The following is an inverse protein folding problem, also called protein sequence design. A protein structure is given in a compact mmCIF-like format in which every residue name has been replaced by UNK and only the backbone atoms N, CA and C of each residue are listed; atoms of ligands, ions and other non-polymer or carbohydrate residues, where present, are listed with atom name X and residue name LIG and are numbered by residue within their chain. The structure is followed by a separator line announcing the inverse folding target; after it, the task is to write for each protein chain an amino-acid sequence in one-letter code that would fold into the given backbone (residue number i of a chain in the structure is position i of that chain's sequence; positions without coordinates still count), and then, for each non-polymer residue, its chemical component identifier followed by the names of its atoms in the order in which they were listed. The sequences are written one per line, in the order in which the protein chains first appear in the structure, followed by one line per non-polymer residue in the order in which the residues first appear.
data_IF_245166630799
#
_entry.id   IF_245166630799
#
_cell.length_a   1.000
_cell.length_b   1.000
_cell.length_c   1.000
_cell.angle_alpha   90.00
_cell.angle_beta   90.00
_cell.angle_gamma   90.00
#
_symmetry.space_group_name_H-M   'P 1'
#
loop_
_entity.id
_entity.type
_entity.pdbx_description
1 polymer ?
#
# COMPACT_ATOMS: atom_id res chain seq x y z
N UNK A 1 15.63 -2.74 -19.10
CA UNK A 1 16.81 -3.97 -19.66
C UNK A 1 17.78 -3.40 -20.01
N UNK A 2 18.45 -2.34 -20.03
CA UNK A 2 19.88 -1.94 -20.33
C UNK A 2 20.49 -2.16 -18.42
N UNK A 3 19.76 -2.48 -17.74
CA UNK A 3 20.29 -2.61 -15.76
C UNK A 3 20.80 -4.08 -16.60
N UNK A 4 19.90 -5.08 -17.07
CA UNK A 4 19.96 -6.46 -16.83
C UNK A 4 21.22 -7.09 -17.60
N UNK A 5 21.90 -6.41 -19.22
CA UNK A 5 22.62 -6.62 -19.91
C UNK A 5 23.60 -5.75 -19.25
N UNK A 6 23.70 -4.37 -18.52
CA UNK A 6 25.25 -4.10 -17.89
C UNK A 6 25.62 -5.00 -16.86
N UNK A 7 24.70 -5.65 -15.94
CA UNK A 7 25.06 -7.07 -15.22
C UNK A 7 25.64 -8.01 -15.68
N UNK A 8 24.86 -8.59 -16.44
CA UNK A 8 25.25 -9.94 -17.53
C UNK A 8 27.12 -9.67 -18.36
N UNK A 9 27.07 -8.32 -18.60
CA UNK A 9 28.43 -7.75 -18.98
C UNK A 9 29.14 -7.89 -17.83
N UNK A 10 29.27 -7.20 -17.06
CA UNK A 10 30.01 -7.34 -15.42
C UNK A 10 30.17 -8.13 -14.86
N UNK A 11 29.55 -9.92 -14.92
CA UNK A 11 29.47 -10.73 -14.46
C UNK A 11 30.35 -11.48 -15.60
N UNK A 12 30.17 -11.64 -16.73
CA UNK A 12 31.03 -11.74 -17.66
C UNK A 12 32.86 -11.43 -17.70
N UNK A 13 33.06 -10.19 -17.59
CA UNK A 13 34.06 -9.73 -16.92
C UNK A 13 34.70 -9.72 -15.67
N UNK A 14 33.88 -10.82 -14.78
CA UNK A 14 34.23 -11.00 -13.40
C UNK A 14 34.13 -10.08 -12.30
N UNK A 15 33.44 -8.56 -13.06
CA UNK A 15 33.82 -7.58 -12.08
C UNK A 15 32.56 -7.60 -10.98
N UNK A 16 32.78 -8.10 -9.88
CA UNK A 16 31.73 -8.79 -8.74
C UNK A 16 31.28 -7.73 -8.02
N UNK A 17 32.12 -6.55 -7.72
CA UNK A 17 31.83 -5.51 -6.93
C UNK A 17 31.02 -4.85 -7.47
N UNK A 18 31.35 -4.56 -9.34
CA UNK A 18 30.19 -3.59 -10.25
C UNK A 18 29.06 -4.17 -10.46
N UNK A 19 28.98 -5.77 -10.28
CA UNK A 19 27.72 -6.07 -10.76
C UNK A 19 26.71 -6.33 -9.16
N UNK A 20 27.48 -6.38 -8.07
CA UNK A 20 26.86 -6.30 -6.90
C UNK A 20 25.90 -5.16 -6.78
N UNK A 21 26.91 -3.76 -7.00
CA UNK A 21 25.80 -2.73 -7.48
C UNK A 21 24.70 -2.29 -8.23
N UNK A 22 25.03 -3.11 -9.29
CA UNK A 22 23.73 -3.06 -10.32
C UNK A 22 22.61 -3.74 -9.24
N UNK A 23 22.92 -4.90 -9.04
CA UNK A 23 21.87 -5.47 -8.22
C UNK A 23 21.17 -5.08 -6.88
N UNK A 24 21.77 -4.08 -6.53
CA UNK A 24 21.16 -3.55 -5.01
C UNK A 24 20.38 -2.11 -5.33
N UNK A 25 20.67 -1.80 -6.78
CA UNK A 25 19.85 -1.18 -7.63
C UNK A 25 18.80 -1.18 -7.75
N UNK A 26 18.64 -2.70 -8.22
CA UNK A 26 17.37 -3.02 -9.05
C UNK A 26 16.73 -3.48 -7.63
N UNK A 27 17.19 -4.07 -6.89
CA UNK A 27 16.61 -4.27 -5.60
C UNK A 27 15.70 -2.99 -5.14
N UNK A 28 16.25 -2.00 -5.01
CA UNK A 28 15.79 -0.64 -4.59
C UNK A 28 14.37 -0.46 -5.53
N UNK A 29 14.40 -0.68 -6.88
CA UNK A 29 13.42 -0.28 -8.01
C UNK A 29 12.68 -1.04 -7.43
N UNK A 30 12.93 -2.43 -7.59
CA UNK A 30 11.73 -3.73 -7.53
C UNK A 30 10.89 -3.09 -6.38
N UNK A 31 11.68 -2.72 -5.15
CA UNK A 31 11.20 -2.10 -3.69
C UNK A 31 10.27 -1.35 -3.67
N UNK A 32 10.56 -0.12 -4.59
CA UNK A 32 9.70 1.21 -4.53
C UNK A 32 8.85 0.77 -5.91
N UNK A 33 8.72 0.23 -6.36
CA UNK A 33 7.65 -0.31 -7.10
C UNK A 33 6.54 -1.07 -6.29
N UNK A 34 7.03 -2.04 -5.61
CA UNK A 34 5.82 -2.55 -4.75
C UNK A 34 5.24 -1.97 -3.73
N UNK A 35 6.22 -0.83 -3.32
CA UNK A 35 5.71 0.42 -2.26
C UNK A 35 4.48 1.13 -2.98
N UNK A 36 4.70 1.82 -3.98
CA UNK A 36 3.68 2.14 -4.88
C UNK A 36 2.70 1.57 -4.69
N UNK A 37 2.63 0.28 -6.31
CA UNK A 37 1.49 -0.21 -5.80
C UNK A 37 0.51 -0.82 -4.51
N UNK A 38 1.52 -0.91 -3.45
CA UNK A 38 1.00 -1.31 -2.07
C UNK A 38 -0.02 0.51 -1.38
N UNK A 39 0.59 1.46 -1.91
CA UNK A 39 0.01 2.53 -1.48
C UNK A 39 -1.21 3.05 -2.10
N UNK A 40 -1.22 2.41 -3.91
CA UNK A 40 -2.19 2.70 -4.39
C UNK A 40 -3.62 1.65 -3.61
N UNK A 41 -3.36 0.65 -3.70
CA UNK A 41 -4.28 0.08 -2.70
C UNK A 41 -5.07 0.36 -1.67
N UNK A 42 -3.83 0.79 -0.85
CA UNK A 42 -4.15 1.23 1.10
C UNK A 42 -5.20 2.49 0.71
N UNK A 43 -4.80 3.65 -0.25
CA UNK A 43 -5.68 4.67 -0.35
C UNK A 43 -7.38 3.81 -0.52
N UNK A 44 -7.48 2.66 -1.60
CA UNK A 44 -8.53 2.70 -1.36
C UNK A 44 -9.52 1.90 -0.78
N UNK A 45 -8.74 1.13 -0.07
CA UNK A 45 -8.81 0.41 1.00
C UNK A 45 -9.53 1.32 2.53
N UNK A 46 -8.29 2.20 2.80
CA UNK A 46 -9.24 3.35 2.99
C UNK A 46 -9.81 4.12 3.35
N UNK A 47 -10.26 4.14 1.91
CA UNK A 47 -11.24 5.21 1.68
C UNK A 47 -12.30 4.22 1.75
N UNK A 48 -12.58 3.44 1.69
CA UNK A 48 -14.20 2.55 1.82
C UNK A 48 -14.35 2.41 3.65
N UNK A 49 -12.98 2.28 3.90
CA UNK A 49 -13.41 1.85 5.48
C UNK A 49 -13.52 3.41 6.07
N UNK A 50 -13.14 4.76 5.73
CA UNK A 50 -13.93 6.10 6.08
C UNK A 50 -15.36 5.87 5.61
N UNK A 51 -15.86 5.34 4.84
CA UNK A 51 -16.82 5.60 4.40
C UNK A 51 -18.08 4.84 5.28
N UNK A 52 -17.31 3.73 5.58
CA UNK A 52 -18.31 3.15 6.42
C UNK A 52 -18.43 3.47 7.69
N UNK A 53 -17.38 3.74 8.17
CA UNK A 53 -17.58 4.45 9.98
C UNK A 53 -18.02 5.75 9.49
N UNK A 54 -18.28 6.79 8.38
CA UNK A 54 -18.98 8.05 8.76
C UNK A 54 -20.38 7.83 8.48
N UNK A 55 -20.77 6.79 7.41
CA UNK A 55 -21.93 6.51 7.21
C UNK A 55 -22.18 5.53 7.92
N UNK A 56 -21.54 5.04 9.12
CA UNK A 56 -22.43 3.75 9.72
C UNK A 56 -23.33 2.75 8.89
N UNK A 57 -22.64 2.11 7.53
CA UNK A 57 -23.31 1.40 7.16
C UNK A 57 -22.46 0.97 6.51
N UNK A 58 -22.49 -0.28 5.43
CA UNK A 58 -21.88 -1.00 3.93
C UNK A 58 -22.51 -1.44 2.74
N UNK A 59 -21.62 -1.59 1.78
CA UNK A 59 -22.49 -2.23 0.63
C UNK A 59 -21.53 -3.41 0.12
N UNK A 60 -22.37 -4.22 -0.51
CA UNK A 60 -21.74 -4.90 -0.94
C UNK A 60 -20.54 -4.78 -2.11
N UNK A 61 -20.94 -3.76 -2.83
CA UNK A 61 -19.59 -2.85 -3.51
C UNK A 61 -18.90 -2.84 -2.50
N UNK A 62 -18.53 -1.86 -2.00
CA UNK A 62 -17.56 -1.47 -0.41
C UNK A 62 -16.59 -2.87 -0.05
N UNK A 63 -17.94 -3.72 0.27
CA UNK A 63 -17.25 -4.88 0.76
C UNK A 63 -16.09 -5.55 -0.20
N UNK A 64 -16.57 -5.59 -1.79
CA UNK A 64 -15.61 -6.27 -2.54
C UNK A 64 -14.43 -5.24 -2.73
N UNK A 65 -14.86 -4.10 -2.41
CA UNK A 65 -13.71 -3.72 -3.30
C UNK A 65 -12.33 -3.10 -1.71
N UNK A 66 -13.12 -3.56 -0.84
CA UNK A 66 -11.88 -3.46 0.65
C UNK A 66 -11.14 -4.93 0.50
N UNK A 67 -11.58 -6.23 0.54
CA UNK A 67 -11.28 -7.33 -0.17
C UNK A 67 -10.37 -7.46 -1.13
N UNK A 68 -10.80 -7.18 -2.03
CA UNK A 68 -9.44 -6.70 -3.03
C UNK A 68 -8.08 -6.13 -3.20
N UNK A 69 -9.01 -4.61 -2.15
CA UNK A 69 -7.13 -4.45 -1.53
C UNK A 69 -6.47 -4.64 -0.91
N UNK A 70 -7.25 -5.82 0.20
CA UNK A 70 -6.84 -6.25 1.23
C UNK A 70 -5.61 -7.73 0.24
N UNK A 71 -6.57 -8.29 -0.63
CA UNK A 71 -5.70 -9.02 -1.12
C UNK A 71 -4.87 -8.88 -1.96
N UNK A 72 -4.84 -7.45 -2.69
CA UNK A 72 -3.55 -6.72 -3.41
C UNK A 72 -2.38 -6.63 -2.63
N UNK A 73 -2.85 -5.74 -1.86
CA UNK A 73 -1.80 -5.41 -0.85
C UNK A 73 -0.86 -6.84 -0.19
N UNK A 74 -1.52 -7.72 0.03
CA UNK A 74 -0.88 -9.13 0.10
C UNK A 74 -0.12 -9.74 -0.19
N UNK A 75 -0.37 -10.10 -1.48
CA UNK A 75 0.23 -10.25 -2.83
C UNK A 75 1.18 -9.53 -3.14
N UNK A 76 0.83 -8.40 -3.44
CA UNK A 76 2.36 -7.30 -3.68
C UNK A 76 3.75 -7.47 -2.69
N UNK A 77 2.85 -7.40 -0.82
CA UNK A 77 3.93 -7.59 -0.56
C UNK A 77 4.41 -8.97 0.00
N UNK A 78 4.29 -9.85 -0.31
CA UNK A 78 5.23 -11.33 -0.58
C UNK A 78 6.26 -11.41 -1.14
N UNK A 79 7.32 -12.11 -1.01
CA UNK A 79 8.24 -12.37 -1.96
C UNK A 79 7.86 -13.57 -2.28
N UNK A 80 8.20 -13.87 -3.69
CA UNK A 80 8.24 -15.10 -4.43
C UNK A 80 9.20 -15.75 -4.55
N UNK A 81 10.16 -15.19 -4.10
CA UNK A 81 11.85 -16.39 -4.59
C UNK A 81 12.30 -16.55 -3.25
N UNK A 82 12.63 -15.38 -2.64
CA UNK A 82 13.07 -15.00 -1.44
C UNK A 82 12.54 -15.45 0.22
N UNK A 83 11.22 -15.93 -0.28
CA UNK A 83 10.80 -15.41 1.33
C UNK A 83 10.29 -14.62 1.91
N UNK A 84 9.39 -14.34 2.68
CA UNK A 84 9.12 -13.11 4.14
C UNK A 84 8.62 -11.93 2.98
N UNK A 85 8.86 -10.94 3.86
CA UNK A 85 7.84 -9.77 2.96
C UNK A 85 9.11 -8.09 2.42
N UNK A 86 8.31 -7.89 1.71
CA UNK A 86 9.06 -6.29 1.16
C UNK A 86 9.03 -5.05 2.64
N UNK A 87 7.48 -5.36 3.20
CA UNK A 87 7.32 -4.27 4.58
C UNK A 87 7.39 -5.34 5.78
N UNK A 88 7.69 -4.52 6.65
CA UNK A 88 7.16 -5.67 7.75
C UNK A 88 6.19 -4.98 8.52
N UNK A 89 5.27 -5.21 9.35
CA UNK A 89 3.58 -4.51 10.03
C UNK A 89 4.36 -3.08 9.90
N UNK A 90 5.35 -2.71 10.88
CA UNK A 90 5.59 -1.23 11.04
C UNK A 90 5.67 -0.40 9.85
N UNK A 91 6.37 -0.84 8.34
CA UNK A 91 6.18 -0.35 7.39
C UNK A 91 5.12 0.13 7.19
N UNK A 92 4.15 -1.02 6.89
CA UNK A 92 2.76 -1.16 6.36
C UNK A 92 2.11 0.01 7.03
N UNK A 93 2.09 0.12 8.45
CA UNK A 93 1.60 1.01 9.07
C UNK A 93 1.51 2.48 8.81
N UNK A 94 3.20 2.85 8.17
CA UNK A 94 3.71 4.19 7.88
C UNK A 94 3.15 4.32 6.31
N UNK A 95 3.33 3.06 5.76
CA UNK A 95 2.57 3.34 4.33
C UNK A 95 0.89 3.59 4.52
N UNK A 96 -0.06 2.94 5.55
CA UNK A 96 -1.51 3.37 5.70
C UNK A 96 -1.46 4.93 5.73
N UNK A 97 -0.60 5.67 6.67
CA UNK A 97 -0.55 6.64 7.32
C UNK A 97 -0.09 7.96 6.51
N UNK A 98 0.53 7.57 5.56
CA UNK A 98 0.81 8.31 4.55
C UNK A 98 -0.47 8.10 3.17
N UNK A 99 -0.75 7.04 2.77
CA UNK A 99 -2.10 7.23 2.00
C UNK A 99 -3.06 8.06 2.24
N UNK A 100 -3.54 7.98 3.88
CA UNK A 100 -4.45 8.69 4.44
C UNK A 100 -5.18 10.06 4.16
N UNK A 101 -4.13 10.88 3.72
CA UNK A 101 -4.71 12.16 3.65
C UNK A 101 -5.30 11.77 1.74
N UNK A 102 -4.98 11.20 0.88
CA UNK A 102 -5.29 11.04 -0.56
C UNK A 102 -6.66 10.61 -0.48
N UNK A 103 -6.91 9.67 1.24
CA UNK A 103 -7.54 8.46 1.16
C UNK A 103 -9.45 9.75 1.74
N UNK A 104 -8.72 10.35 2.44
CA UNK A 104 -9.67 11.54 3.15
C UNK A 104 -10.44 12.49 1.91
N UNK A 105 -9.52 13.00 1.03
CA UNK A 105 -9.66 14.29 0.23
C UNK A 105 -10.59 12.90 -0.99
N UNK A 106 -10.57 11.60 -1.44
CA UNK A 106 -10.90 11.08 -2.34
C UNK A 106 -12.51 10.72 -1.95
N UNK A 107 -12.51 10.01 0.27
CA UNK A 107 -13.76 10.31 0.26
C UNK A 107 -14.50 11.40 0.92
N UNK A 108 -14.56 12.83 1.01
CA UNK A 108 -14.93 14.32 0.93
C UNK A 108 -15.86 14.36 -0.30
N UNK A 109 -15.38 13.47 -1.33
CA UNK A 109 -15.98 13.46 -2.55
C UNK A 109 -17.43 12.94 -2.75
N UNK A 110 -16.89 11.54 -1.90
CA UNK A 110 -18.03 10.51 -2.06
C UNK A 110 -19.04 10.20 -0.84
N UNK A 111 -18.56 10.67 0.22
CA UNK A 111 -19.30 10.40 1.61
C UNK A 111 -20.52 11.81 1.38
N UNK A 112 -21.89 11.22 2.06
CA UNK A 112 -23.05 12.25 1.82
C UNK A 112 -22.96 12.48 1.23
N UNK A 113 -22.52 12.27 -0.19
CA UNK A 113 -22.39 12.57 -1.56
C UNK A 113 -21.85 14.59 -1.93
N UNK A 114 -20.39 13.84 -1.35
CA UNK A 114 -19.88 15.34 -1.26
C UNK A 114 -19.97 16.34 -0.24
N UNK A 115 -20.74 16.17 0.98
CA UNK A 115 -21.25 17.24 1.58
C UNK A 115 -20.07 18.08 2.23
N UNK A 116 -18.86 16.81 2.85
CA UNK A 116 -18.27 17.56 3.79
C UNK A 116 -16.79 17.84 2.92
N UNK A 117 -16.23 19.30 3.02
CA UNK A 117 -14.84 19.61 3.08
C UNK A 117 -14.00 18.47 3.39
N UNK A 118 -12.41 18.09 3.29
CA UNK A 118 -11.39 17.34 3.46
C UNK A 118 -11.52 17.30 4.53
N UNK A 119 -11.30 19.00 5.28
CA UNK A 119 -10.63 19.00 6.60
C UNK A 119 -12.25 18.82 7.36
N UNK A 120 -13.18 18.94 7.24
CA UNK A 120 -14.50 18.75 8.15
C UNK A 120 -15.00 17.10 7.98
N UNK A 121 -14.68 16.50 6.99
CA UNK A 121 -14.68 14.88 6.82
C UNK A 121 -13.39 14.34 7.94
N UNK A 122 -12.45 14.98 8.41
CA UNK A 122 -11.08 14.31 8.74
C UNK A 122 -11.95 14.34 10.56
N UNK A 123 -12.25 15.49 11.00
CA UNK A 123 -12.93 15.79 12.18
C UNK A 123 -14.31 14.61 12.47
N UNK A 124 -14.50 14.08 11.57
CA UNK A 124 -15.35 12.81 11.61
C UNK A 124 -15.16 11.77 12.19
N UNK A 125 -13.82 11.51 11.51
CA UNK A 125 -13.41 10.16 11.18
C UNK A 125 -12.21 10.16 12.49
N UNK A 126 -12.47 8.82 12.85
CA UNK A 126 -11.54 8.51 13.77
C UNK A 126 -10.16 7.67 13.32
N UNK A 127 -8.86 8.51 12.86
CA UNK A 127 -8.13 8.34 12.04
C UNK A 127 -7.14 6.93 13.20
N UNK A 128 -6.91 6.88 13.93
CA UNK A 128 -6.61 5.66 15.09
C UNK A 128 -7.28 4.29 14.93
N UNK A 129 -8.95 4.46 14.49
CA UNK A 129 -9.53 2.95 14.27
C UNK A 129 -9.30 2.95 13.24
N UNK A 130 -9.23 3.67 12.04
CA UNK A 130 -9.21 3.27 10.45
C UNK A 130 -7.72 2.39 10.46
N UNK A 131 -6.79 3.50 11.05
CA UNK A 131 -5.11 2.35 10.43
C UNK A 131 -5.24 0.93 11.47
N UNK A 132 -5.22 0.98 12.15
CA UNK A 132 -5.72 -0.05 13.18
C UNK A 132 -6.41 -1.35 12.61
N UNK A 133 -7.73 -0.94 12.16
CA UNK A 133 -8.72 -1.80 11.73
C UNK A 133 -7.47 -2.22 9.95
N UNK A 134 -7.67 -1.17 9.56
CA UNK A 134 -6.43 -1.75 7.63
C UNK A 134 -5.28 -2.65 8.13
N UNK A 135 -4.92 -1.84 8.96
CA UNK A 135 -3.04 -3.02 9.76
C UNK A 135 -4.03 -4.31 9.85
N UNK A 136 -4.94 -4.37 10.29
CA UNK A 136 -5.43 -6.14 10.83
C UNK A 136 -5.94 -6.72 10.04
N UNK A 137 -6.65 -6.36 8.86
CA UNK A 137 -7.24 -6.81 8.00
C UNK A 137 -6.11 -7.09 6.98
N UNK A 138 -4.82 -6.37 7.04
CA UNK A 138 -3.85 -7.18 6.04
C UNK A 138 -3.10 -7.68 6.43
N UNK A 139 -2.34 -7.94 8.51
CA UNK A 139 -1.93 -8.20 8.71
C UNK A 139 -2.98 -9.24 9.55
N UNK A 140 -3.48 -10.61 10.28
CA UNK A 140 -4.18 -10.99 10.40
C UNK A 140 -3.10 -11.35 11.53
N UNK A 141 -3.97 -11.79 13.06
CA UNK A 141 -3.14 -12.21 13.93
C UNK A 141 -3.59 -13.60 13.80
N UNK A 142 -2.18 -14.27 14.63
CA UNK A 142 -2.33 -16.07 14.15
C UNK A 142 -3.39 -16.24 15.51
#
# INVERSE_FOLDING_TARGET
MEELLMLKDLLLRGDVPAALAVVEELEEMSRDDKISTISSYAIILLLHLIKQQVENRSTASWEVSIRNSIRAIQKKNKRRKAGGYYLTPEELRIALEEAYPDAIDRASLEVEEGRYLPDELEQLVNKEEILNRALALIVPSE
#
